data_IF_383070555940
#
_entry.id   IF_383070555940
#
_cell.length_a   1.000
_cell.length_b   1.000
_cell.length_c   1.000
_cell.angle_alpha   90.00
_cell.angle_beta   90.00
_cell.angle_gamma   90.00
#
_symmetry.space_group_name_H-M   'P 1'
#
loop_
_entity.id
_entity.type
_entity.pdbx_description
1 polymer ?
#
# COMPACT_ATOMS: atom_id res chain seq x y z
N UNK A 1 -9.90 -10.35 17.61
CA UNK A 1 -9.01 -8.91 16.89
C UNK A 1 -9.85 -8.59 15.75
N UNK A 2 -9.88 -6.88 16.32
CA UNK A 2 -10.60 -5.54 15.69
C UNK A 2 -10.29 -5.73 14.02
N UNK A 3 -8.88 -6.19 13.77
CA UNK A 3 -8.41 -6.71 12.15
C UNK A 3 -9.26 -7.58 11.51
N UNK A 4 -9.82 -8.31 11.87
CA UNK A 4 -10.59 -9.21 11.28
C UNK A 4 -12.28 -8.97 11.58
N UNK A 5 -12.81 -7.85 12.22
CA UNK A 5 -13.81 -7.20 11.98
C UNK A 5 -13.83 -6.12 10.89
N UNK A 6 -12.86 -5.78 10.67
CA UNK A 6 -12.47 -4.47 9.96
C UNK A 6 -12.26 -5.33 8.43
N UNK A 7 -11.57 -6.28 8.49
CA UNK A 7 -11.81 -6.96 6.99
C UNK A 7 -13.27 -7.47 6.43
N UNK A 8 -14.52 -7.95 7.74
CA UNK A 8 -15.17 -8.77 7.70
C UNK A 8 -16.12 -7.46 6.78
N UNK A 9 -16.10 -6.17 7.43
CA UNK A 9 -16.69 -5.03 6.81
C UNK A 9 -16.35 -4.18 5.54
N UNK A 10 -14.96 -4.80 5.62
CA UNK A 10 -14.08 -3.94 4.22
C UNK A 10 -14.70 -5.02 2.90
N UNK A 11 -14.66 -6.16 3.03
CA UNK A 11 -15.20 -7.26 1.95
C UNK A 11 -16.54 -7.08 1.70
N UNK A 12 -17.51 -6.97 2.94
CA UNK A 12 -19.02 -7.19 2.27
C UNK A 12 -19.40 -5.82 1.26
N UNK A 13 -18.58 -4.53 1.45
CA UNK A 13 -18.30 -3.29 1.02
C UNK A 13 -17.84 -3.62 -0.37
N UNK A 14 -16.88 -4.30 -0.69
CA UNK A 14 -16.21 -4.97 -2.08
C UNK A 14 -16.76 -5.52 -2.50
N UNK A 15 -17.27 -6.50 -1.87
CA UNK A 15 -18.47 -7.96 -2.70
C UNK A 15 -20.05 -6.96 -3.04
N UNK A 16 -20.30 -6.15 -2.59
CA UNK A 16 -22.10 -5.41 -2.64
C UNK A 16 -22.26 -4.54 -4.03
N UNK A 17 -20.56 -3.97 -4.58
CA UNK A 17 -20.14 -3.88 -5.57
C UNK A 17 -20.47 -4.72 -6.76
N UNK A 18 -20.56 -5.69 -6.85
CA UNK A 18 -20.52 -6.47 -7.85
C UNK A 18 -22.13 -7.48 -8.32
N UNK A 19 -22.39 -7.57 -8.77
CA UNK A 19 -23.83 -8.15 -9.24
C UNK A 19 -23.45 -9.33 -9.33
N UNK A 20 -21.97 -10.00 -9.92
CA UNK A 20 -21.44 -11.91 -9.84
C UNK A 20 -21.43 -12.45 -8.87
N UNK A 21 -22.84 -12.85 -8.06
CA UNK A 21 -22.36 -13.96 -7.40
C UNK A 21 -21.45 -14.77 -7.51
N UNK A 22 -21.72 -15.70 -8.44
CA UNK A 22 -21.65 -16.98 -9.27
C UNK A 22 -20.20 -17.65 -9.42
N UNK A 23 -19.07 -16.76 -9.07
CA UNK A 23 -18.10 -17.24 -9.34
C UNK A 23 -17.21 -17.51 -8.37
N UNK A 24 -16.33 -18.30 -8.42
CA UNK A 24 -15.22 -18.83 -6.89
C UNK A 24 -14.36 -17.17 -6.96
N UNK A 25 -14.84 -17.05 -5.80
CA UNK A 25 -13.69 -16.03 -5.21
C UNK A 25 -12.76 -15.95 -4.38
N UNK A 26 -11.06 -15.65 -4.38
CA UNK A 26 -10.55 -16.16 -3.82
C UNK A 26 -10.40 -15.02 -2.67
N UNK A 27 -9.96 -14.72 -1.08
CA UNK A 27 -9.09 -14.39 -0.07
C UNK A 27 -8.03 -14.12 0.36
N UNK A 28 -7.26 -13.17 -0.24
CA UNK A 28 -5.67 -12.76 0.14
C UNK A 28 -5.66 -11.40 0.74
N UNK A 29 -5.28 -11.63 2.04
CA UNK A 29 -5.01 -10.96 2.96
C UNK A 29 -3.77 -10.96 3.68
N UNK A 30 -2.89 -9.33 3.62
CA UNK A 30 -1.78 -8.94 4.52
C UNK A 30 -2.09 -8.86 5.40
N UNK A 31 -1.55 -9.20 6.12
CA UNK A 31 -1.27 -9.33 7.54
C UNK A 31 -0.34 -9.77 8.42
N UNK A 32 0.19 -8.97 9.67
CA UNK A 32 1.19 -9.59 10.45
C UNK A 32 0.76 -9.35 12.09
N UNK A 33 0.41 -7.99 12.08
CA UNK A 33 -0.08 -7.97 13.93
C UNK A 33 -1.21 -9.46 14.63
N UNK A 34 0.01 -9.44 15.80
CA UNK A 34 -0.71 -10.50 16.57
C UNK A 34 -1.21 -9.53 18.15
N UNK A 35 -0.81 -8.55 17.83
CA UNK A 35 -1.54 -7.39 19.08
C UNK A 35 -2.73 -7.59 20.48
N UNK A 36 -3.68 -8.34 19.34
CA UNK A 36 -4.97 -8.58 19.98
C UNK A 36 -5.03 -10.22 20.83
N UNK A 37 -4.02 -10.50 19.82
CA UNK A 37 -3.56 -11.73 20.77
C UNK A 37 -2.75 -11.85 22.31
N UNK A 38 -2.06 -10.64 22.70
CA UNK A 38 -1.39 -9.98 23.67
C UNK A 38 -2.10 -9.63 24.42
N UNK A 39 -3.18 -8.77 23.98
CA UNK A 39 -4.23 -8.59 24.67
C UNK A 39 -5.24 -9.51 25.36
N UNK A 40 -5.64 -10.14 24.38
CA UNK A 40 -6.55 -11.23 25.14
C UNK A 40 -5.83 -11.83 25.64
N UNK A 41 -4.46 -12.21 25.73
CA UNK A 41 -3.33 -13.16 27.32
C UNK A 41 -3.20 -12.48 28.28
N UNK A 42 -3.56 -11.48 28.25
CA UNK A 42 -3.23 -10.52 29.74
C UNK A 42 -4.32 -10.00 30.36
N UNK A 43 -5.68 -10.14 30.00
CA UNK A 43 -6.95 -9.18 30.66
C UNK A 43 -7.72 -10.71 30.18
N UNK A 44 -8.42 -11.61 29.75
CA UNK A 44 -9.05 -12.89 29.58
C UNK A 44 -8.59 -13.78 30.69
N UNK A 45 -9.39 -13.93 31.64
CA UNK A 45 -9.19 -14.91 32.68
C UNK A 45 -10.13 -16.15 32.60
N UNK A 46 -10.46 -16.29 31.63
CA UNK A 46 -11.46 -17.66 31.29
C UNK A 46 -10.60 -17.95 29.75
N UNK A 47 -10.36 -19.37 29.59
CA UNK A 47 -10.54 -19.50 27.99
C UNK A 47 -11.74 -19.45 27.37
N UNK A 48 -11.80 -19.10 26.47
CA UNK A 48 -13.16 -19.00 25.65
C UNK A 48 -12.54 -19.80 24.71
N UNK A 49 -13.47 -21.22 24.03
CA UNK A 49 -13.23 -22.05 22.45
C UNK A 49 -12.96 -20.72 21.32
N UNK A 50 -13.47 -19.63 21.35
CA UNK A 50 -13.22 -18.30 20.45
C UNK A 50 -12.26 -17.79 20.28
N UNK A 51 -11.12 -18.19 21.36
CA UNK A 51 -9.73 -17.71 21.56
C UNK A 51 -8.74 -17.71 20.51
N UNK A 52 -8.73 -18.82 20.19
CA UNK A 52 -8.06 -19.71 18.92
C UNK A 52 -8.47 -19.20 17.78
N UNK A 53 -10.03 -19.13 17.29
CA UNK A 53 -10.21 -18.59 16.01
C UNK A 53 -10.04 -16.53 16.30
N UNK A 54 -10.19 -16.27 17.31
CA UNK A 54 -10.45 -15.16 17.29
C UNK A 54 -9.54 -13.83 16.88
N UNK A 55 -7.53 -14.68 17.09
CA UNK A 55 -6.71 -13.91 16.92
C UNK A 55 -5.54 -14.35 15.98
N UNK A 56 -6.28 -15.77 15.29
CA UNK A 56 -5.18 -16.21 14.85
C UNK A 56 -4.96 -15.49 13.54
N UNK A 57 -4.37 -15.42 12.87
CA UNK A 57 -3.35 -15.02 11.34
C UNK A 57 -4.57 -15.15 10.05
N UNK A 58 -4.19 -16.60 9.96
CA UNK A 58 -4.94 -17.73 9.05
C UNK A 58 -6.22 -17.54 9.30
N UNK A 59 -6.77 -17.33 10.22
CA UNK A 59 -8.35 -17.35 10.30
C UNK A 59 -9.06 -15.98 10.13
N UNK A 60 -8.31 -14.87 9.72
CA UNK A 60 -8.77 -13.64 9.00
C UNK A 60 -8.94 -13.65 7.40
N UNK A 61 -7.94 -14.38 6.47
CA UNK A 61 -8.76 -14.63 5.15
C UNK A 61 -9.97 -15.81 5.27
N UNK A 62 -9.77 -16.99 6.04
CA UNK A 62 -10.74 -18.22 6.19
C UNK A 62 -12.03 -17.60 6.78
N UNK A 63 -11.94 -16.50 7.63
CA UNK A 63 -13.25 -16.11 8.04
C UNK A 63 -14.07 -15.04 6.99
N UNK A 64 -13.78 -13.86 6.25
CA UNK A 64 -14.47 -13.17 5.18
C UNK A 64 -14.62 -14.24 4.44
N UNK A 65 -13.82 -15.75 3.85
CA UNK A 65 -14.48 -16.73 3.14
C UNK A 65 -15.96 -17.44 3.24
N UNK A 66 -15.31 -17.60 4.92
CA UNK A 66 -16.61 -18.51 5.74
C UNK A 66 -18.26 -17.45 6.10
N UNK A 67 -17.84 -16.45 6.10
CA UNK A 67 -18.94 -15.45 6.44
C UNK A 67 -20.00 -15.35 5.23
N UNK A 68 -19.06 -15.16 3.80
CA UNK A 68 -19.82 -14.48 2.42
C UNK A 68 -19.56 -15.95 1.58
N UNK A 69 -18.88 -17.42 1.87
CA UNK A 69 -19.65 -18.35 1.50
C UNK A 69 -18.43 -18.43 0.03
N UNK A 70 -17.31 -17.78 0.41
CA UNK A 70 -16.82 -17.74 -1.34
C UNK A 70 -15.93 -18.99 -0.99
N UNK A 71 -15.02 -19.65 -2.30
CA UNK A 71 -14.71 -20.99 -2.30
C UNK A 71 -13.29 -21.11 -3.10
N UNK A 72 -13.24 -19.53 -3.56
CA UNK A 72 -11.48 -19.87 -4.27
C UNK A 72 -10.86 -19.73 -2.89
N UNK A 73 -8.93 -19.53 -3.08
CA UNK A 73 -7.93 -19.95 -2.10
C UNK A 73 -8.11 -18.79 -1.38
N UNK A 74 -8.17 -19.19 -0.13
CA UNK A 74 -8.08 -18.33 1.08
C UNK A 74 -6.63 -18.18 2.03
N UNK A 75 -5.66 -16.95 1.85
CA UNK A 75 -4.61 -17.08 2.38
C UNK A 75 -4.10 -15.69 3.29
N UNK A 76 -3.59 -15.88 3.88
CA UNK A 76 -3.03 -14.78 5.08
C UNK A 76 -1.56 -14.86 4.96
N UNK A 77 -0.94 -13.63 4.42
CA UNK A 77 0.29 -13.62 3.89
C UNK A 77 0.76 -12.62 5.01
N UNK A 78 2.18 -12.90 5.34
CA UNK A 78 2.75 -12.41 6.27
C UNK A 78 4.61 -12.30 5.71
N UNK A 79 4.65 -11.25 4.91
CA UNK A 79 5.81 -10.73 4.65
C UNK A 79 6.39 -9.57 5.43
N UNK A 80 5.73 -9.14 6.41
CA UNK A 80 5.63 -7.91 7.35
C UNK A 80 5.80 -6.56 6.06
N UNK A 81 6.02 -5.63 6.09
CA UNK A 81 6.09 -4.64 5.20
C UNK A 81 4.73 -4.33 3.92
N UNK A 82 5.65 -5.49 3.50
CA UNK A 82 5.09 -5.91 2.06
C UNK A 82 3.65 -7.13 1.71
N UNK A 83 3.11 -7.20 3.21
CA UNK A 83 2.03 -8.55 2.97
C UNK A 83 0.89 -8.35 2.08
N UNK A 84 0.42 -7.29 2.20
CA UNK A 84 -0.67 -6.89 1.24
C UNK A 84 -0.54 -6.98 -0.43
N UNK A 85 1.12 -6.74 -0.70
CA UNK A 85 1.43 -6.12 -2.13
C UNK A 85 1.66 -7.73 -2.25
N UNK A 86 2.52 -8.54 -1.78
CA UNK A 86 2.37 -9.61 -1.65
C UNK A 86 1.48 -10.67 -1.81
N UNK A 87 0.10 -10.58 -1.09
CA UNK A 87 -1.16 -10.88 -1.33
C UNK A 87 -1.71 -10.50 -2.42
N UNK A 88 -1.95 -9.24 -3.16
CA UNK A 88 -2.14 -8.88 -4.07
C UNK A 88 -1.71 -9.35 -5.37
N UNK A 89 -0.26 -9.62 -5.31
CA UNK A 89 0.71 -10.67 -6.04
C UNK A 89 0.35 -12.02 -6.40
N UNK A 90 0.01 -12.62 -5.09
CA UNK A 90 -0.95 -13.97 -5.58
C UNK A 90 -1.96 -13.81 -5.72
N UNK A 91 -3.31 -13.10 -5.44
CA UNK A 91 -4.26 -13.05 -5.75
C UNK A 91 -4.08 -12.52 -7.55
N UNK A 92 -3.70 -12.32 -8.49
CA UNK A 92 -3.47 -11.89 -9.49
C UNK A 92 -2.74 -13.52 -10.36
N UNK A 93 -1.99 -13.89 -10.01
CA UNK A 93 -1.65 -15.45 -10.18
C UNK A 93 -2.65 -16.42 -10.03
N UNK A 94 -3.37 -16.57 -9.07
CA UNK A 94 -4.27 -17.61 -8.76
C UNK A 94 -5.55 -17.06 -9.70
N UNK A 95 -5.42 -16.05 -10.08
CA UNK A 95 -6.81 -15.43 -11.38
C UNK A 95 -6.16 -15.74 -12.81
N UNK A 96 -4.81 -15.62 -13.00
CA UNK A 96 -4.17 -16.06 -14.46
C UNK A 96 -4.19 -18.07 -14.55
N UNK A 97 -4.11 -18.16 -13.20
CA UNK A 97 -4.10 -20.01 -13.58
C UNK A 97 -5.54 -19.84 -13.14
N UNK A 98 -6.86 -19.62 -13.02
CA UNK A 98 -7.69 -19.91 -13.11
C UNK A 98 -7.99 -20.61 -11.90
N UNK A 99 -7.67 -20.53 -10.86
CA UNK A 99 -7.65 -21.15 -9.08
C UNK A 99 -9.12 -20.49 -8.59
N UNK A 100 -9.11 -19.07 -8.99
CA UNK A 100 -10.36 -17.78 -8.48
C UNK A 100 -10.74 -17.46 -9.79
N UNK A 101 -11.66 -16.82 -10.36
CA UNK A 101 -12.08 -16.08 -11.12
C UNK A 101 -12.40 -14.06 -10.76
N UNK A 102 -12.91 -14.19 -9.32
CA UNK A 102 -12.44 -13.00 -8.99
C UNK A 102 -11.60 -13.01 -7.42
N UNK A 103 -10.80 -12.38 -7.03
CA UNK A 103 -10.02 -12.30 -5.81
C UNK A 103 -10.40 -10.89 -5.00
N UNK A 104 -10.26 -10.98 -3.45
CA UNK A 104 -9.89 -10.49 -2.09
C UNK A 104 -9.00 -9.79 -2.47
N UNK A 105 -8.51 -8.39 -2.55
CA UNK A 105 -7.01 -8.62 -1.90
C UNK A 105 -6.66 -7.42 -1.10
N UNK A 106 -6.30 -7.39 0.32
CA UNK A 106 -7.03 -6.87 1.39
C UNK A 106 -5.33 -6.71 1.80
N UNK A 107 -5.27 -5.93 3.21
CA UNK A 107 -4.49 -5.42 3.89
C UNK A 107 -5.15 -4.78 5.61
N UNK A 108 -4.34 -5.35 6.05
CA UNK A 108 -4.71 -4.89 7.55
C UNK A 108 -3.97 -4.64 8.42
N UNK A 109 -3.68 -3.47 9.13
CA UNK A 109 -2.95 -3.29 9.83
C UNK A 109 -4.20 -2.84 11.39
N UNK A 110 -3.33 -2.78 12.78
CA UNK A 110 -4.22 -1.98 13.60
C UNK A 110 -2.72 -2.47 14.72
N UNK A 111 -2.52 -1.06 15.62
CA UNK A 111 -1.94 -0.97 16.33
C UNK A 111 -2.53 -0.65 18.03
N UNK A 112 -2.58 -2.02 18.21
CA UNK A 112 -3.26 -2.59 20.02
C UNK A 112 -2.77 -2.35 21.12
N UNK A 113 -1.22 -2.67 21.19
CA UNK A 113 -0.36 -2.84 22.20
C UNK A 113 0.77 -2.26 22.19
N UNK A 114 1.61 -1.53 23.06
CA UNK A 114 2.71 -0.62 22.83
C UNK A 114 4.39 -1.16 22.68
N UNK A 115 4.01 -2.91 22.94
CA UNK A 115 5.24 -3.41 22.89
C UNK A 115 5.91 -3.72 21.49
N UNK A 116 5.28 -4.06 20.16
CA UNK A 116 5.91 -3.44 18.63
C UNK A 116 6.75 -2.11 18.39
N UNK A 117 5.89 -0.90 19.02
CA UNK A 117 6.49 -0.13 19.02
C UNK A 117 7.44 0.32 19.31
N UNK A 118 7.66 -0.44 21.40
CA UNK A 118 8.91 -0.09 21.87
C UNK A 118 9.99 -1.00 21.14
N UNK A 119 9.79 -1.84 20.71
CA UNK A 119 10.86 -2.76 20.12
C UNK A 119 11.50 -2.00 19.02
N UNK A 120 10.56 -1.37 17.79
CA UNK A 120 10.92 -0.86 17.06
C UNK A 120 11.31 0.57 16.95
N UNK A 121 11.41 1.34 17.91
CA UNK A 121 11.95 2.69 18.48
C UNK A 121 13.55 1.99 19.36
N UNK A 122 13.52 0.94 19.70
CA UNK A 122 14.93 0.04 20.15
C UNK A 122 15.88 -0.10 18.80
N UNK A 123 14.62 -0.20 18.07
CA UNK A 123 15.91 -0.81 16.73
C UNK A 123 15.94 0.63 15.87
N UNK A 124 16.12 1.61 16.29
CA UNK A 124 15.89 3.19 15.76
C UNK A 124 15.13 3.09 14.09
N UNK A 125 13.98 2.70 14.33
CA UNK A 125 12.85 2.61 12.86
C UNK A 125 11.96 3.63 13.35
N UNK A 126 12.03 4.09 14.20
CA UNK A 126 10.99 5.38 14.09
C UNK A 126 11.14 6.59 14.64
N UNK A 127 10.96 7.61 13.54
CA UNK A 127 10.57 9.13 13.70
C UNK A 127 10.18 9.34 15.14
N UNK A 128 11.08 10.31 15.53
CA UNK A 128 11.23 10.67 17.29
C UNK A 128 9.64 12.07 17.46
N UNK A 129 9.40 12.84 16.00
CA UNK A 129 8.56 13.88 15.88
C UNK A 129 7.13 13.35 14.97
N UNK A 130 7.18 11.75 14.96
CA UNK A 130 5.95 10.73 14.52
C UNK A 130 5.57 11.51 12.81
N UNK A 131 6.29 11.52 12.25
CA UNK A 131 6.22 11.19 11.22
C UNK A 131 7.09 10.75 9.68
N UNK A 132 6.56 10.36 8.96
CA UNK A 132 7.69 9.78 7.94
C UNK A 132 8.10 11.04 6.84
N UNK A 133 8.89 11.73 7.12
CA UNK A 133 9.93 12.52 6.15
C UNK A 133 10.20 12.24 5.01
N UNK A 134 9.76 11.62 4.27
CA UNK A 134 10.19 10.61 2.65
C UNK A 134 11.06 11.67 2.24
N UNK A 135 12.24 11.14 1.37
CA UNK A 135 12.76 11.88 0.72
C UNK A 135 13.80 13.10 1.76
N UNK A 136 13.30 13.73 2.74
CA UNK A 136 13.93 14.94 3.45
C UNK A 136 14.95 14.37 3.96
N UNK A 137 15.89 15.50 3.91
CA UNK A 137 17.77 15.86 4.41
C UNK A 137 17.29 15.22 6.29
N UNK A 138 16.34 15.46 6.77
CA UNK A 138 16.09 15.07 8.09
C UNK A 138 15.18 13.67 8.88
N UNK A 139 15.45 12.95 7.36
CA UNK A 139 14.72 11.92 7.62
C UNK A 139 15.22 10.80 8.58
N UNK A 140 14.48 10.33 9.39
CA UNK A 140 14.73 9.84 10.98
C UNK A 140 14.54 8.60 11.11
N UNK A 141 13.21 8.13 11.00
CA UNK A 141 12.08 7.01 10.57
C UNK A 141 11.25 7.46 10.18
N UNK A 142 10.30 6.32 10.40
CA UNK A 142 8.71 6.12 10.06
C UNK A 142 7.81 6.40 11.38
N UNK A 143 6.63 6.80 10.89
CA UNK A 143 5.94 6.10 12.33
C UNK A 143 4.40 5.06 11.92
N UNK A 144 4.49 4.58 13.00
CA UNK A 144 3.10 3.78 12.45
C UNK A 144 2.22 4.35 12.14
N UNK A 145 1.47 3.38 11.34
CA UNK A 145 0.21 3.70 11.15
C UNK A 145 -0.75 2.18 11.27
N UNK A 146 -2.17 2.87 11.13
CA UNK A 146 -3.75 1.97 10.86
C UNK A 146 -4.40 1.95 9.90
N UNK A 147 -4.75 1.18 9.25
CA UNK A 147 -5.60 0.62 8.12
C UNK A 147 -6.35 -0.37 7.77
N UNK A 148 -7.00 -0.43 6.96
CA UNK A 148 -7.59 -1.73 6.46
C UNK A 148 -8.11 -1.47 5.31
N UNK A 149 -7.46 -2.41 4.12
CA UNK A 149 -8.39 -1.90 2.58
C UNK A 149 -8.46 -2.89 1.81
N UNK A 150 -9.45 -3.14 1.57
CA UNK A 150 -9.58 -4.12 0.43
C UNK A 150 -9.78 -3.81 -0.94
N UNK A 151 -9.41 -4.38 -1.74
CA UNK A 151 -9.63 -4.45 -3.01
C UNK A 151 -10.22 -5.82 -3.88
N UNK A 152 -11.72 -5.74 -4.65
CA UNK A 152 -12.31 -6.41 -5.53
C UNK A 152 -11.31 -6.63 -6.62
N UNK A 153 -10.83 -7.64 -7.25
CA UNK A 153 -10.15 -7.61 -8.83
C UNK A 153 -11.16 -8.46 -9.12
N UNK A 154 -11.28 -8.15 -10.37
CA UNK A 154 -12.53 -9.14 -11.24
C UNK A 154 -11.54 -9.68 -12.89
N UNK A 155 -11.49 -10.64 -13.16
CA UNK A 155 -10.97 -11.04 -14.10
C UNK A 155 -10.94 -10.23 -15.40
N UNK A 156 -10.08 -9.82 -16.68
CA UNK A 156 -9.94 -9.54 -17.91
C UNK A 156 -11.37 -10.51 -18.57
N UNK A 157 -12.69 -9.68 -19.03
CA UNK A 157 -13.64 -10.53 -19.70
C UNK A 157 -14.92 -9.99 -19.21
N UNK A 158 -15.71 -9.42 -17.47
CA UNK A 158 -16.76 -9.21 -17.11
C UNK A 158 -16.74 -7.55 -16.73
N UNK A 159 -15.72 -7.15 -16.88
CA UNK A 159 -15.66 -5.34 -16.31
C UNK A 159 -16.02 -4.58 -17.59
N UNK A 160 -15.85 -4.91 -18.61
CA UNK A 160 -16.27 -4.20 -20.34
C UNK A 160 -17.54 -4.18 -20.34
N UNK A 161 -18.45 -4.72 -19.31
CA UNK A 161 -19.96 -4.09 -19.42
C UNK A 161 -20.30 -2.99 -17.97
N UNK A 162 -18.87 -3.14 -16.97
CA UNK A 162 -19.69 -2.24 -15.89
C UNK A 162 -19.40 -0.57 -16.34
N UNK A 163 -20.37 0.36 -15.74
CA UNK A 163 -19.86 1.77 -15.98
C UNK A 163 -19.10 2.38 -14.58
N UNK A 164 -17.94 2.62 -14.84
CA UNK A 164 -16.47 3.04 -14.15
C UNK A 164 -15.52 2.89 -14.48
N UNK A 165 -13.99 3.70 -13.78
CA UNK A 165 -13.07 3.20 -14.18
C UNK A 165 -12.71 2.38 -13.97
N UNK A 166 -12.11 1.32 -15.11
CA UNK A 166 -11.38 0.04 -14.92
C UNK A 166 -9.92 0.69 -14.45
N UNK A 167 -9.44 0.28 -13.65
CA UNK A 167 -8.10 0.10 -13.21
C UNK A 167 -7.48 -1.04 -13.54
N UNK A 168 -6.76 -1.51 -14.81
CA UNK A 168 -5.64 -3.17 -14.94
C UNK A 168 -4.94 -2.81 -13.86
N UNK A 169 -4.76 -4.38 -13.67
CA UNK A 169 -3.63 -4.57 -12.86
C UNK A 169 -2.69 -5.06 -13.82
N UNK A 170 -2.21 -4.51 -14.36
CA UNK A 170 -1.11 -4.62 -15.31
C UNK A 170 -0.09 -5.99 -15.37
N UNK A 171 0.66 -5.85 -13.72
CA UNK A 171 1.83 -6.87 -13.66
C UNK A 171 2.23 -6.55 -11.87
N UNK A 172 2.62 -7.42 -11.92
CA UNK A 172 3.64 -7.46 -10.34
C UNK A 172 4.79 -8.73 -10.49
N UNK A 173 5.63 -8.04 -9.08
CA UNK A 173 6.67 -9.44 -9.20
C UNK A 173 6.78 -8.90 -7.76
N UNK A 174 7.36 -10.24 -7.04
CA UNK A 174 8.48 -10.72 -5.85
C UNK A 174 9.06 -11.21 -6.05
N UNK A 175 10.44 -10.65 -4.94
CA UNK A 175 11.40 -11.39 -4.77
C UNK A 175 12.10 -11.07 -3.71
N UNK A 176 13.53 -11.38 -3.19
CA UNK A 176 14.36 -11.48 -2.09
C UNK A 176 15.48 -10.26 -2.14
N UNK A 177 15.75 -10.07 -1.15
CA UNK A 177 17.46 -9.46 -1.17
C UNK A 177 18.46 -10.18 -1.00
N UNK A 178 17.94 -11.41 -0.62
CA UNK A 178 19.17 -12.36 -0.23
C UNK A 178 20.07 -11.67 1.10
N UNK A 179 21.59 -11.71 0.60
CA UNK A 179 22.28 -11.45 1.40
C UNK A 179 22.94 -10.05 1.23
N UNK A 180 22.17 -9.26 1.85
CA UNK A 180 22.05 -7.74 2.28
C UNK A 180 23.19 -7.65 3.30
N UNK A 181 23.55 -6.25 3.49
CA UNK A 181 24.64 -5.62 4.82
C UNK A 181 24.39 -6.27 5.87
N UNK A 182 23.15 -6.06 6.31
CA UNK A 182 22.11 -6.71 7.97
C UNK A 182 21.01 -7.17 7.14
N UNK A 183 20.07 -7.91 8.22
CA UNK A 183 19.01 -8.68 7.34
C UNK A 183 18.04 -7.51 7.35
N UNK A 184 18.09 -6.08 7.61
CA UNK A 184 16.96 -5.13 7.80
C UNK A 184 17.44 -4.44 6.78
N UNK A 185 18.70 -4.48 6.63
CA UNK A 185 19.44 -3.26 5.54
C UNK A 185 18.99 -3.71 4.04
N UNK A 186 17.98 -2.85 3.10
CA UNK A 186 17.43 -2.58 2.00
C UNK A 186 18.50 -3.03 0.90
N UNK A 187 18.11 -3.49 -0.11
CA UNK A 187 19.02 -4.22 -1.63
C UNK A 187 18.66 -3.63 -2.76
N UNK A 188 19.08 -2.59 -3.19
CA UNK A 188 19.35 -1.73 -4.18
C UNK A 188 19.00 -2.63 -5.80
N UNK A 189 20.12 -3.50 -5.52
CA UNK A 189 20.46 -4.68 -7.21
C UNK A 189 18.75 -5.09 -6.83
N UNK A 190 17.97 -5.81 -6.13
CA UNK A 190 17.25 -6.77 -5.50
C UNK A 190 16.00 -5.62 -6.08
N UNK A 191 15.83 -4.32 -5.18
CA UNK A 191 14.41 -3.75 -5.86
C UNK A 191 14.60 -3.38 -7.37
N UNK A 192 15.90 -2.85 -8.26
CA UNK A 192 15.86 -2.82 -9.79
C UNK A 192 15.34 -4.13 -9.86
N UNK A 193 15.96 -5.43 -9.83
CA UNK A 193 15.26 -6.32 -10.23
C UNK A 193 13.70 -6.02 -10.12
N UNK A 194 13.22 -6.31 -9.06
CA UNK A 194 11.98 -6.17 -8.94
C UNK A 194 11.05 -5.79 -9.89
N UNK A 195 11.52 -4.26 -9.77
CA UNK A 195 10.55 -3.41 -10.80
C UNK A 195 10.66 -3.85 -12.04
N UNK A 196 12.14 -3.94 -12.29
CA UNK A 196 12.29 -4.69 -13.71
C UNK A 196 11.43 -6.04 -14.08
N UNK A 197 11.60 -7.05 -13.31
CA UNK A 197 10.60 -8.40 -13.53
C UNK A 197 9.13 -7.65 -13.46
N UNK A 198 8.34 -7.01 -12.93
CA UNK A 198 6.93 -6.66 -12.86
C UNK A 198 6.75 -5.95 -14.22
N UNK A 199 7.66 -5.17 -14.90
CA UNK A 199 7.63 -4.58 -16.23
C UNK A 199 7.44 -5.27 -17.01
N UNK A 200 8.46 -6.56 -17.43
CA UNK A 200 8.61 -7.68 -18.16
C UNK A 200 7.03 -8.52 -18.22
N UNK A 201 6.88 -8.73 -16.78
CA UNK A 201 5.39 -9.39 -16.70
C UNK A 201 4.51 -8.66 -17.29
N UNK A 202 4.72 -7.41 -17.21
CA UNK A 202 3.31 -6.09 -17.86
C UNK A 202 3.12 -5.82 -19.52
N UNK A 203 4.49 -6.72 -19.88
CA UNK A 203 4.72 -6.53 -21.45
C UNK A 203 4.87 -4.94 -21.47
N UNK A 204 5.12 -3.98 -20.58
CA UNK A 204 5.09 -2.56 -20.41
C UNK A 204 6.97 -1.85 -20.50
N UNK A 205 7.40 -0.84 -21.36
CA UNK A 205 8.26 -0.19 -21.12
C UNK A 205 8.38 0.67 -19.90
N UNK A 206 9.59 1.33 -19.50
CA UNK A 206 9.94 1.98 -18.69
C UNK A 206 9.32 3.13 -18.78
N UNK A 207 9.09 3.90 -19.77
CA UNK A 207 8.71 4.74 -20.32
C UNK A 207 6.60 4.97 -20.03
N UNK A 208 6.45 4.02 -19.66
CA UNK A 208 4.90 3.82 -19.46
C UNK A 208 4.57 3.94 -18.22
N UNK A 209 5.28 4.39 -17.63
CA UNK A 209 5.13 4.46 -15.63
C UNK A 209 5.45 6.05 -16.01
N UNK A 210 4.73 6.77 -15.17
CA UNK A 210 4.02 8.04 -15.12
C UNK A 210 4.28 8.22 -13.71
N UNK A 211 3.97 7.74 -12.71
CA UNK A 211 3.76 7.69 -10.87
C UNK A 211 4.50 6.79 -10.69
N UNK A 212 5.19 6.75 -9.78
CA UNK A 212 5.86 6.35 -8.98
C UNK A 212 5.24 5.99 -7.24
N UNK A 213 4.32 5.12 -6.96
CA UNK A 213 4.21 5.41 -4.96
C UNK A 213 5.10 4.28 -4.93
N UNK A 214 6.09 4.78 -3.95
CA UNK A 214 7.38 4.39 -3.23
C UNK A 214 6.78 3.66 -2.23
N UNK A 215 7.83 3.03 -1.89
CA UNK A 215 7.84 2.35 -0.43
C UNK A 215 8.35 3.72 0.43
N UNK A 216 8.74 4.41 0.32
CA UNK A 216 9.50 5.93 1.14
C UNK A 216 8.97 6.10 2.56
N UNK A 217 9.70 5.04 3.26
CA UNK A 217 9.51 4.93 4.60
C UNK A 217 10.29 6.44 5.79
N UNK A 218 11.35 7.52 5.11
CA UNK A 218 11.49 8.43 5.62
C UNK A 218 12.63 7.98 6.12
N UNK A 219 13.33 7.05 5.93
CA UNK A 219 14.97 6.69 6.24
C UNK A 219 16.25 7.06 5.26
N UNK A 220 16.94 7.32 6.35
CA UNK A 220 17.63 8.30 5.65
C UNK A 220 18.76 7.48 4.55
N UNK A 221 18.94 6.36 4.71
CA UNK A 221 19.61 5.63 3.82
C UNK A 221 18.56 4.69 2.58
N UNK A 222 17.43 4.04 3.09
CA UNK A 222 16.36 3.29 2.54
C UNK A 222 15.90 3.88 1.53
N UNK A 223 15.67 5.55 1.74
CA UNK A 223 14.89 6.38 0.28
C UNK A 223 16.04 6.78 -0.80
N UNK A 224 16.99 6.78 -0.77
CA UNK A 224 17.88 6.90 -1.62
C UNK A 224 18.28 5.84 -2.49
N UNK A 225 18.23 4.61 -1.69
CA UNK A 225 18.47 3.10 -2.33
C UNK A 225 17.09 3.29 -2.70
N UNK A 226 16.12 3.33 -2.61
CA UNK A 226 14.78 3.25 -3.61
C UNK A 226 14.34 4.14 -4.46
N UNK A 227 15.44 5.51 -4.42
CA UNK A 227 14.90 6.71 -5.82
C UNK A 227 16.54 5.87 -6.54
N UNK A 228 17.88 5.27 -6.03
CA UNK A 228 18.89 5.24 -6.85
C UNK A 228 18.24 3.65 -8.14
N UNK A 229 17.53 2.93 -7.09
CA UNK A 229 16.82 1.81 -7.92
C UNK A 229 16.05 1.93 -9.04
N UNK A 230 15.06 2.74 -8.52
CA UNK A 230 13.99 3.16 -9.47
C UNK A 230 14.27 4.57 -11.00
N UNK A 231 15.31 4.99 -10.39
CA UNK A 231 15.83 5.80 -11.29
C UNK A 231 17.12 4.75 -12.22
N UNK A 232 17.58 3.68 -11.83
CA UNK A 232 18.08 3.20 -12.82
C UNK A 232 17.54 2.27 -13.59
N UNK A 233 16.04 1.75 -13.14
CA UNK A 233 14.98 1.16 -14.20
C UNK A 233 14.64 1.78 -14.93
N UNK A 234 13.62 2.83 -14.41
CA UNK A 234 12.66 3.64 -15.14
C UNK A 234 13.19 4.78 -15.83
N UNK A 235 14.39 5.52 -15.71
CA UNK A 235 14.89 6.31 -16.71
C UNK A 235 15.67 5.89 -17.53
N UNK A 236 16.30 4.81 -17.61
CA UNK A 236 17.09 4.30 -18.71
C UNK A 236 16.69 4.32 -20.24
N UNK A 237 15.18 3.55 -20.18
CA UNK A 237 14.47 4.14 -21.98
C UNK A 237 14.25 5.23 -22.53
N UNK A 238 14.47 6.47 -21.04
CA UNK A 238 13.81 7.55 -21.11
C UNK A 238 14.79 8.85 -21.64
N UNK A 239 16.20 8.03 -21.23
CA UNK A 239 17.27 9.11 -22.01
C UNK A 239 17.70 8.85 -23.34
N UNK A 240 16.99 7.67 -23.63
CA UNK A 240 16.71 7.53 -25.71
C UNK A 240 15.71 8.30 -26.40
N UNK A 241 15.14 8.50 -26.30
CA UNK A 241 14.03 8.86 -26.58
C UNK A 241 14.41 10.87 -26.59
N UNK A 242 14.24 11.05 -28.03
CA UNK A 242 14.13 12.94 -28.10
C UNK A 242 13.18 13.33 -27.09
N UNK A 243 13.65 14.71 -26.51
CA UNK A 243 13.19 16.16 -25.90
C UNK A 243 11.97 15.77 -26.39
N UNK A 244 11.52 16.09 -27.27
CA UNK A 244 9.71 15.55 -28.05
C UNK A 244 8.98 14.74 -27.97
N UNK A 245 9.73 13.45 -27.76
CA UNK A 245 9.18 12.06 -27.09
C UNK A 245 8.65 11.90 -25.85
N UNK A 246 9.51 12.77 -25.01
CA UNK A 246 9.26 12.92 -23.71
C UNK A 246 8.07 13.48 -23.01
N UNK A 247 6.84 12.81 -23.14
CA UNK A 247 5.44 13.49 -23.03
C UNK A 247 5.18 13.44 -21.63
N UNK A 248 5.70 12.83 -20.97
CA UNK A 248 5.56 12.88 -19.41
C UNK A 248 6.33 12.53 -18.36
N UNK A 249 7.40 13.37 -17.50
CA UNK A 249 8.37 12.98 -16.32
C UNK A 249 7.45 12.29 -15.22
N UNK A 250 8.55 11.16 -15.23
CA UNK A 250 8.37 10.49 -13.47
C UNK A 250 8.13 11.06 -12.72
N UNK A 251 6.91 10.83 -11.55
CA UNK A 251 6.50 11.64 -10.47
C UNK A 251 6.81 10.66 -9.77
N UNK A 252 7.39 10.84 -8.19
CA UNK A 252 7.11 10.22 -7.11
C UNK A 252 6.54 10.58 -5.70
N UNK A 253 5.52 9.37 -5.02
CA UNK A 253 5.02 10.02 -4.46
C UNK A 253 5.06 9.02 -3.10
N UNK A 254 4.46 9.43 -1.96
CA UNK A 254 5.08 8.23 -0.50
C UNK A 254 3.51 8.77 0.30
N UNK A 255 2.80 7.61 0.13
CA UNK A 255 1.30 7.73 0.91
C UNK A 255 2.01 8.04 2.45
N UNK A 256 2.75 7.24 2.69
CA UNK A 256 3.30 7.14 4.25
C UNK A 256 3.51 8.73 4.59
N UNK A 257 3.75 9.96 4.15
CA UNK A 257 3.78 10.93 4.57
C UNK A 257 2.29 11.47 4.92
N UNK A 258 1.25 11.12 4.89
CA UNK A 258 -0.51 11.43 5.24
C UNK A 258 -0.68 10.32 6.05
N UNK A 259 -0.15 9.46 6.42
CA UNK A 259 -1.16 7.90 6.60
C UNK A 259 -0.11 7.60 7.82
N UNK A 260 0.95 7.78 7.80
CA UNK A 260 2.28 6.73 8.65
C UNK A 260 1.97 6.00 7.42
N UNK A 261 3.18 4.44 8.43
CA UNK A 261 3.58 3.39 7.92
C UNK A 261 2.65 2.35 7.92
N UNK A 262 1.73 2.16 7.26
CA UNK A 262 0.84 1.46 8.13
C UNK A 262 0.91 -0.35 7.98
N UNK A 263 2.57 -0.50 7.91
CA UNK A 263 2.61 -2.14 7.95
C UNK A 263 2.71 -2.91 7.30
N UNK A 264 2.08 -3.69 7.09
CA UNK A 264 1.33 -5.11 6.07
C UNK A 264 0.12 -4.56 5.66
N UNK A 265 -0.64 -3.49 5.76
CA UNK A 265 -1.58 -2.76 5.39
C UNK A 265 -0.93 -1.77 4.11
N UNK A 266 0.41 -1.79 4.27
CA UNK A 266 1.22 -0.41 3.18
C UNK A 266 0.67 -0.57 1.80
N UNK A 267 1.37 -1.74 1.25
CA UNK A 267 1.11 -2.39 0.13
C UNK A 267 -0.20 -1.85 -0.51
N UNK A 268 -1.57 -1.75 0.12
CA UNK A 268 -2.73 -2.17 -0.35
C UNK A 268 -3.44 -0.63 -0.08
N UNK A 269 -2.55 0.11 0.45
CA UNK A 269 -2.61 1.79 0.70
C UNK A 269 -2.74 2.38 -0.49
N UNK A 270 -0.89 1.59 -0.79
CA UNK A 270 -0.26 2.05 -1.97
C UNK A 270 -1.19 1.84 -3.22
N UNK A 271 -1.80 1.28 -3.72
CA UNK A 271 -2.67 0.63 -4.51
C UNK A 271 -3.71 1.46 -4.47
N UNK A 272 -4.81 1.94 -3.59
CA UNK A 272 -5.81 2.79 -3.87
C UNK A 272 -5.21 4.10 -4.09
N UNK A 273 -3.88 4.41 -3.71
CA UNK A 273 -3.45 5.75 -3.78
C UNK A 273 -3.38 6.22 -5.21
N UNK A 274 -2.31 4.66 -5.96
CA UNK A 274 -2.19 4.80 -7.19
C UNK A 274 -3.57 4.49 -8.42
N UNK A 275 -4.29 4.04 -7.91
CA UNK A 275 -5.90 3.69 -8.10
C UNK A 275 -6.40 5.48 -8.31
N UNK A 276 -6.41 6.22 -6.96
CA UNK A 276 -6.85 7.70 -6.99
C UNK A 276 -6.03 8.57 -8.21
N UNK A 277 -4.58 8.65 -8.08
CA UNK A 277 -3.92 9.20 -8.97
C UNK A 277 -4.13 8.98 -10.37
N UNK A 278 -4.39 7.45 -10.41
CA UNK A 278 -4.32 7.09 -12.25
C UNK A 278 -5.74 7.38 -12.50
N UNK A 279 -6.69 7.97 -11.76
CA UNK A 279 -7.98 7.57 -12.23
C UNK A 279 -8.61 8.93 -12.38
N UNK A 280 -8.00 10.04 -11.38
CA UNK A 280 -8.10 11.63 -11.89
C UNK A 280 -7.16 11.94 -12.69
N UNK A 281 -6.26 11.34 -12.94
CA UNK A 281 -4.69 12.22 -13.72
C UNK A 281 -4.26 13.22 -12.33
N UNK A 282 -3.89 12.81 -11.27
CA UNK A 282 -3.21 13.60 -10.45
C UNK A 282 -1.89 13.10 -9.71
N UNK A 283 -1.15 14.26 -9.10
CA UNK A 283 0.03 13.43 -8.19
C UNK A 283 -0.08 14.58 -6.34
N UNK A 284 -0.37 13.49 -5.75
CA UNK A 284 -0.32 14.02 -4.43
C UNK A 284 0.96 14.48 -4.27
N UNK A 285 0.83 15.63 -3.14
CA UNK A 285 2.06 16.00 -2.46
C UNK A 285 2.96 14.85 -1.52
N UNK A 286 4.55 14.87 -1.31
CA UNK A 286 5.10 14.31 -0.68
C UNK A 286 5.19 15.41 0.65
N UNK A 287 4.33 15.38 2.07
CA UNK A 287 4.44 15.95 3.23
C UNK A 287 5.99 15.96 3.93
N UNK A 288 6.12 17.03 4.47
CA UNK A 288 7.30 16.86 5.33
C UNK A 288 8.61 16.85 4.72
N UNK A 289 8.71 17.08 2.92
CA UNK A 289 9.78 17.75 2.38
C UNK A 289 10.17 19.08 2.36
N UNK A 290 10.75 19.91 3.27
CA UNK A 290 11.22 20.77 2.96
C UNK A 290 13.00 21.34 2.55
N UNK A 291 13.91 20.06 2.67
CA UNK A 291 15.21 19.98 2.18
C UNK A 291 15.33 18.97 1.54
N UNK A 292 15.60 18.54 0.13
CA UNK A 292 16.14 16.99 -0.46
C UNK A 292 17.72 16.09 0.42
N UNK A 293 17.24 15.35 0.75
CA UNK A 293 18.30 14.48 1.40
C UNK A 293 19.97 14.69 0.15
N UNK A 294 20.78 15.12 0.87
CA UNK A 294 21.93 15.17 -0.01
C UNK A 294 22.35 14.08 -0.82
N UNK A 295 22.22 12.64 -0.33
CA UNK A 295 22.73 11.16 -0.60
C UNK A 295 21.35 11.42 -2.50
N UNK A 296 20.31 11.63 -2.19
CA UNK A 296 19.32 12.11 -3.35
C UNK A 296 20.15 12.69 -4.47
N UNK A 297 20.54 14.22 -4.02
CA UNK A 297 21.21 15.20 -4.70
C UNK A 297 22.31 14.59 -5.90
N UNK A 298 22.84 13.71 -5.27
CA UNK A 298 24.25 13.24 -5.92
C UNK A 298 23.31 11.93 -7.00
N UNK A 299 22.69 11.19 -6.78
CA UNK A 299 22.17 10.14 -7.69
C UNK A 299 21.94 11.15 -8.75
N UNK A 300 20.97 12.12 -8.64
CA UNK A 300 19.89 13.17 -9.40
C UNK A 300 21.13 14.14 -10.50
N UNK A 301 22.40 14.58 -9.82
CA UNK A 301 23.09 15.38 -10.29
C UNK A 301 24.15 14.64 -11.16
N UNK A 302 24.42 13.51 -10.78
CA UNK A 302 25.23 12.99 -12.17
C UNK A 302 24.81 12.42 -13.05
N UNK A 303 23.50 12.40 -13.36
CA UNK A 303 23.09 12.40 -14.59
C UNK A 303 23.34 13.64 -15.18
N UNK A 304 24.83 13.47 -16.35
CA UNK A 304 24.46 14.75 -17.37
C UNK A 304 23.65 14.69 -18.13
N UNK A 305 23.23 16.19 -18.14
CA UNK A 305 22.42 16.77 -19.23
C UNK A 305 20.50 16.13 -18.70
N UNK A 306 20.27 17.25 -17.72
CA UNK A 306 18.60 17.49 -18.33
C UNK A 306 16.91 16.69 -18.59
N UNK A 307 17.22 15.45 -18.20
CA UNK A 307 16.18 14.68 -17.75
C UNK A 307 16.26 13.88 -16.80
N UNK A 308 16.54 14.86 -15.17
CA UNK A 308 16.45 13.94 -14.02
C UNK A 308 15.25 13.83 -14.06
N UNK A 309 14.27 12.40 -12.89
CA UNK A 309 13.15 12.33 -12.21
C UNK A 309 12.73 14.03 -12.29
N UNK A 310 11.42 14.58 -12.70
CA UNK A 310 11.18 15.74 -12.54
C UNK A 310 10.73 15.30 -10.86
N UNK A 311 12.09 15.88 -9.84
CA UNK A 311 11.92 15.99 -8.42
C UNK A 311 11.91 17.51 -8.33
N UNK A 312 11.92 18.23 -9.25
CA UNK A 312 11.16 19.46 -9.50
C UNK A 312 9.09 19.27 -9.02
N UNK A 313 8.72 18.55 -9.30
CA UNK A 313 7.68 17.77 -9.07
C UNK A 313 7.23 16.81 -7.80
N UNK A 314 8.39 17.26 -6.79
CA UNK A 314 8.12 17.13 -5.52
C UNK A 314 7.04 17.72 -4.82
N UNK A 315 5.65 17.66 -5.06
CA UNK A 315 4.61 18.15 -5.35
C UNK A 315 4.54 18.66 -3.53
N UNK A 316 5.10 19.72 -3.34
CA UNK A 316 4.31 20.57 -2.08
C UNK A 316 3.24 21.05 -2.24
N UNK A 317 2.76 20.68 -2.86
CA UNK A 317 1.25 21.23 -3.83
C UNK A 317 0.81 20.48 -4.63
N UNK A 318 -0.47 19.85 -4.48
CA UNK A 318 -0.97 18.64 -5.85
C UNK A 318 -0.72 19.56 -7.20
N UNK A 319 -0.76 18.61 -8.20
CA UNK A 319 -0.84 18.78 -9.40
C UNK A 319 -1.30 17.79 -9.94
N UNK A 320 -1.78 18.70 -11.34
CA UNK A 320 -2.72 17.85 -12.04
C UNK A 320 -1.57 17.15 -13.45
N UNK A 321 -1.19 15.99 -13.52
CA UNK A 321 -0.93 15.01 -14.65
C UNK A 321 -1.31 15.97 -16.18
N UNK A 322 -0.22 16.38 -16.73
CA UNK A 322 -0.65 16.84 -17.96
C UNK A 322 -0.35 15.95 -18.83
N UNK A 323 -1.10 14.77 -18.81
CA UNK A 323 -1.12 13.97 -19.64
C UNK A 323 -1.18 14.38 -21.04
N UNK A 324 -0.12 14.42 -22.09
CA UNK A 324 -0.17 14.99 -23.56
C UNK A 324 -1.37 14.85 -23.88
N UNK A 325 -1.95 15.54 -24.42
CA UNK A 325 -3.47 15.76 -25.32
C UNK A 325 -3.23 15.27 -26.70
N UNK A 326 -3.09 13.13 -26.58
CA UNK A 326 -2.45 12.84 -28.24
C UNK A 326 -2.31 11.50 -28.27
N UNK A 327 -1.91 10.73 -26.85
CA UNK A 327 -1.99 9.86 -27.04
C UNK A 327 -2.97 8.77 -25.59
N UNK A 328 -3.05 7.43 -26.06
CA UNK A 328 -4.46 7.23 -25.10
C UNK A 328 -3.97 6.81 -23.72
N UNK A 329 -4.86 6.99 -22.70
CA UNK A 329 -5.16 6.97 -21.08
C UNK A 329 -4.65 5.29 -21.22
N UNK A 330 -4.03 4.51 -22.11
CA UNK A 330 -3.73 3.28 -22.00
C UNK A 330 -2.04 2.87 -22.07
N UNK A 331 -1.30 4.68 -22.25
CA UNK A 331 0.21 4.49 -22.17
C UNK A 331 0.55 4.98 -21.07
N UNK A 332 -0.29 5.20 -20.05
CA UNK A 332 0.42 6.05 -18.66
C UNK A 332 0.01 4.77 -17.54
N UNK A 333 0.56 4.13 -16.35
CA UNK A 333 0.59 3.92 -15.50
C UNK A 333 1.44 4.20 -14.21
N UNK A 334 0.93 3.25 -13.68
CA UNK A 334 1.13 3.96 -11.84
C UNK A 334 1.89 2.97 -11.30
N UNK A 335 3.25 2.63 -10.70
CA UNK A 335 3.69 1.65 -9.89
C UNK A 335 4.00 1.82 -8.52
N UNK A 336 3.74 0.72 -7.81
CA UNK A 336 3.72 0.84 -6.24
C UNK A 336 4.55 -0.33 -5.38
N UNK A 337 5.41 0.33 -4.94
CA UNK A 337 6.69 -0.34 -4.02
C UNK A 337 6.26 -0.77 -2.72
N UNK A 338 6.57 -1.94 -2.49
CA UNK A 338 6.35 -2.45 -1.24
C UNK A 338 7.39 -3.58 -0.45
N UNK A 339 8.40 -2.82 0.22
CA UNK A 339 9.79 -3.75 0.34
C UNK A 339 9.73 -4.14 2.14
N UNK A 340 9.99 -4.92 2.80
CA UNK A 340 9.68 -6.00 4.04
C UNK A 340 11.40 -5.53 4.54
N UNK A 341 11.43 -5.05 5.69
CA UNK A 341 12.47 -4.73 6.62
C UNK A 341 13.38 -6.20 6.82
N UNK A 342 12.87 -7.59 6.23
CA UNK A 342 13.21 -8.63 6.36
C UNK A 342 13.22 -9.18 4.68
N UNK A 343 13.55 -8.81 3.70
CA UNK A 343 14.44 -8.75 2.27
C UNK A 343 13.18 -9.07 1.36
N UNK A 344 11.94 -9.42 1.68
CA UNK A 344 10.85 -9.49 0.78
C UNK A 344 10.16 -7.98 0.16
N UNK A 345 10.72 -7.82 -1.26
CA UNK A 345 10.27 -6.92 -2.15
C UNK A 345 9.18 -7.33 -3.02
N UNK A 346 7.97 -6.20 -3.23
CA UNK A 346 7.40 -6.38 -4.26
C UNK A 346 6.71 -5.28 -5.09
N UNK A 347 6.77 -5.75 -5.89
CA UNK A 347 6.30 -4.36 -7.15
C UNK A 347 5.25 -5.07 -8.02
N UNK A 348 3.99 -3.46 -8.06
CA UNK A 348 2.71 -3.50 -8.92
C UNK A 348 2.63 -2.37 -9.95
N UNK A 349 2.43 -2.54 -11.33
CA UNK A 349 1.88 -1.69 -11.96
C UNK A 349 0.64 -2.04 -12.31
N UNK A 350 -0.30 -0.59 -12.03
CA UNK A 350 -1.49 -0.39 -12.38
C UNK A 350 -1.49 0.37 -13.79
N UNK A 351 -2.62 0.00 -14.60
CA UNK A 351 -2.98 0.90 -15.86
C UNK A 351 -4.23 1.71 -16.28
N UNK A 352 -4.49 2.71 -16.59
CA UNK A 352 -6.32 2.73 -17.03
C UNK A 352 -5.87 1.71 -18.09
N UNK A 353 -8.02 1.43 -18.08
CA UNK A 353 -8.60 0.72 -19.13
C UNK A 353 -8.95 2.52 -20.10
N UNK A 354 -9.68 2.12 -20.90
CA UNK A 354 -10.02 3.42 -21.85
C UNK A 354 -11.71 3.80 -21.16
N UNK A 355 -11.85 4.73 -20.64
CA UNK A 355 -12.90 5.74 -20.68
C UNK A 355 -13.78 5.12 -19.32
N UNK A 356 -14.26 5.27 -18.24
CA UNK A 356 -15.75 5.30 -17.24
C UNK A 356 -15.45 5.97 -16.37
N UNK A 357 -16.35 6.56 -16.18
CA UNK A 357 -16.66 7.82 -15.02
C UNK A 357 -16.16 7.37 -13.74
N UNK A 358 -15.69 7.55 -12.48
CA UNK A 358 -15.73 7.09 -11.00
C UNK A 358 -16.99 7.21 -10.68
N UNK A 359 -17.80 6.11 -9.98
CA UNK A 359 -18.86 6.25 -9.00
C UNK A 359 -18.44 6.08 -7.69
N UNK A 360 -17.97 7.06 -7.29
CA UNK A 360 -17.78 6.55 -5.69
C UNK A 360 -19.77 6.17 -5.11
N UNK A 361 -19.37 5.15 -4.56
CA UNK A 361 -20.65 4.32 -3.55
C UNK A 361 -20.36 4.47 -2.60
N UNK A 362 -21.50 5.54 -2.31
CA UNK A 362 -21.55 6.08 -0.87
C UNK A 362 -21.47 5.59 0.27
N UNK A 363 -21.58 5.40 1.11
CA UNK A 363 -21.86 4.63 2.47
C UNK A 363 -22.70 3.61 2.52
N UNK A 364 -22.42 2.48 2.18
CA UNK A 364 -23.31 1.06 2.41
C UNK A 364 -23.74 1.18 3.95
N UNK A 365 -25.28 1.43 4.39
CA UNK A 365 -25.43 1.50 5.99
C UNK A 365 -25.72 0.36 6.08
N UNK A 366 -24.62 -0.11 6.86
CA UNK A 366 -24.66 -1.64 7.33
C UNK A 366 -25.03 -1.69 8.83
N UNK A 367 -26.73 -2.26 8.63
CA UNK A 367 -27.42 -2.84 9.60
C UNK A 367 -26.74 -3.45 10.80
N UNK A 368 -25.33 -4.68 10.22
CA UNK A 368 -24.81 -5.03 11.58
C UNK A 368 -23.73 -4.11 12.28
N UNK A 369 -23.37 -2.87 11.38
CA UNK A 369 -22.58 -2.38 12.28
C UNK A 369 -22.72 -1.53 13.09
N UNK A 370 -23.26 -1.59 14.01
CA UNK A 370 -23.66 -0.98 15.28
C UNK A 370 -22.57 -0.96 15.79
N UNK A 371 -22.05 0.50 15.95
CA UNK A 371 -20.33 0.64 16.11
C UNK A 371 -20.63 1.33 17.44
N UNK A 372 -20.94 0.02 18.02
CA UNK A 372 -20.38 0.43 19.84
C UNK A 372 -18.93 0.49 20.02
N UNK A 373 -18.43 1.49 19.64
CA UNK A 373 -16.60 1.81 20.07
C UNK A 373 -16.58 1.10 21.46
N UNK A 374 -15.67 0.30 21.77
CA UNK A 374 -15.19 -0.50 22.71
C UNK A 374 -14.00 0.31 22.33
N UNK A 375 -13.72 1.33 23.26
CA UNK A 375 -12.16 2.23 23.73
C UNK A 375 -11.87 0.85 24.84
N UNK A 376 -11.26 -0.04 24.86
CA UNK A 376 -9.92 -0.20 25.51
C UNK A 376 -8.84 0.51 25.91
N UNK A 377 -9.20 1.64 26.36
CA UNK A 377 -8.58 2.71 26.96
C UNK A 377 -7.97 2.36 28.30
N UNK A 378 -6.36 2.41 28.41
CA UNK A 378 -6.04 2.59 29.67
C UNK A 378 -7.17 2.83 31.02
N UNK A 379 -6.84 2.79 32.01
CA UNK A 379 -7.50 3.45 33.33
C UNK A 379 -7.42 4.70 33.14
N UNK A 380 -8.24 5.67 33.25
CA UNK A 380 -8.11 7.08 33.14
C UNK A 380 -7.18 7.32 34.25
N UNK A 381 -5.94 7.97 33.91
CA UNK A 381 -5.30 8.93 34.75
C UNK A 381 -5.91 9.32 36.28
N UNK A 382 -5.50 9.40 37.23
CA UNK A 382 -6.37 9.75 38.48
C UNK A 382 -6.36 11.25 38.53
N UNK A 383 -5.33 12.02 37.91
CA UNK A 383 -5.51 13.43 37.79
C UNK A 383 -5.84 13.81 36.41
N UNK A 384 -6.63 13.08 35.65
CA UNK A 384 -7.31 13.56 34.33
C UNK A 384 -8.97 13.51 34.66
N UNK A 385 -8.73 13.43 35.82
CA UNK A 385 -10.85 12.74 36.22
C UNK A 385 -11.41 14.70 36.29
N UNK A 386 -10.78 15.23 36.66
CA UNK A 386 -11.42 16.99 36.98
C UNK A 386 -10.98 18.01 35.93
N UNK A 387 -11.94 18.01 35.12
CA UNK A 387 -12.21 19.26 34.55
C UNK A 387 -13.54 19.09 34.05
N UNK A 388 -14.54 19.86 35.64
CA UNK A 388 -15.36 20.29 35.25
C UNK A 388 -15.66 21.61 34.02
N UNK A 389 -16.15 21.08 32.97
CA UNK A 389 -16.78 22.56 32.43
C UNK A 389 -17.91 23.08 32.31
N UNK A 390 -17.29 23.84 33.85
CA UNK A 390 -18.53 24.65 34.39
C UNK A 390 -19.03 25.82 33.29
N UNK A 391 -20.37 25.24 32.55
CA UNK A 391 -21.28 26.55 32.18
C UNK A 391 -21.04 27.94 32.52
N UNK A 392 -19.89 28.46 31.97
CA UNK A 392 -20.24 30.49 32.25
C UNK A 392 -21.52 30.85 31.52
N UNK A 393 -22.37 31.34 32.42
CA UNK A 393 -23.37 32.46 32.20
C UNK A 393 -23.43 33.26 31.36
#
# INVERSE_FOLDING_TARGET
DPQQRLLLQGAWEALTSTSNKSSPVGVFVGISSMDYSRVMSHYLTDVSPYAATGSALSVAAGRVSYMYGLQGPAVSTDTACSSSLVGSHIACDSMLLRECMMALACGVNLTLAPDTGVVFKQAGMLALDGRCKTLDADADGYVRGEACGVLLLDGEGKSAEREGHVICFAGSAVNQDGRSSALTAPNGPAQQKVISSALQRASLTSSSVAILNMHGTGTPLGDPIEIGAAHAVLMQSRSALADAELDVPLSVQAGKTYVGHTEPAAGVVGLIHAIHGTCHKMTSPVLHLRHINPHLTRILSSSQGRQVVRLGHLCREQSGLAWGGSQSLSSHGSGVSAFAFQGTNAHALLVASALATVSCVSEANLKFANKMRYWVGPLTHPLLSYVELTEAS
#
